data_IF_449975828480
#
_entry.id   IF_449975828480
#
_cell.length_a   1.000
_cell.length_b   1.000
_cell.length_c   1.000
_cell.angle_alpha   90.00
_cell.angle_beta   90.00
_cell.angle_gamma   90.00
#
_symmetry.space_group_name_H-M   'P 1'
#
loop_
_entity.id
_entity.type
_entity.pdbx_description
1 polymer ?
#
# COMPACT_ATOMS: atom_id res chain seq x y z
N UNK A 1 -20.53 -18.08 -11.52
CA UNK A 1 -19.89 -18.31 -10.88
C UNK A 1 -18.46 -18.88 -10.47
N UNK A 2 -17.87 -20.11 -11.45
CA UNK A 2 -17.14 -20.84 -11.47
C UNK A 2 -16.18 -19.99 -12.85
N UNK A 3 -16.95 -19.35 -13.91
CA UNK A 3 -15.92 -18.53 -14.24
C UNK A 3 -15.10 -17.21 -14.32
N UNK A 4 -15.86 -15.97 -12.92
CA UNK A 4 -15.41 -15.48 -12.56
C UNK A 4 -14.14 -16.14 -11.42
N UNK A 5 -14.12 -17.24 -11.16
CA UNK A 5 -13.19 -17.90 -10.11
C UNK A 5 -11.69 -17.51 -10.69
N UNK A 6 -11.67 -18.79 -11.90
CA UNK A 6 -10.87 -18.57 -12.66
C UNK A 6 -10.19 -17.54 -13.22
N UNK A 7 -10.93 -16.04 -13.95
CA UNK A 7 -10.47 -14.97 -14.66
C UNK A 7 -9.68 -14.13 -13.16
N UNK A 8 -10.17 -14.20 -12.04
CA UNK A 8 -9.23 -13.10 -10.79
C UNK A 8 -7.68 -13.88 -10.36
N UNK A 9 -7.93 -15.25 -10.39
CA UNK A 9 -6.43 -15.86 -9.90
C UNK A 9 -5.77 -15.95 -11.33
N UNK A 10 -6.18 -16.37 -12.44
CA UNK A 10 -5.17 -15.67 -13.86
C UNK A 10 -4.74 -14.41 -13.70
N UNK A 11 -5.49 -13.19 -13.64
CA UNK A 11 -5.36 -12.00 -13.19
C UNK A 11 -3.99 -12.15 -12.27
N UNK A 12 -3.99 -11.90 -11.29
CA UNK A 12 -3.35 -12.00 -10.23
C UNK A 12 -1.73 -13.10 -10.57
N UNK A 13 -1.87 -13.63 -11.08
CA UNK A 13 -0.78 -14.74 -11.72
C UNK A 13 -0.54 -14.06 -12.95
N UNK A 14 -0.74 -13.62 -13.85
CA UNK A 14 -0.01 -12.76 -14.76
C UNK A 14 0.42 -11.08 -14.40
N UNK A 15 -0.39 -10.45 -13.28
CA UNK A 15 -0.04 -9.45 -12.42
C UNK A 15 1.40 -10.08 -11.97
N UNK A 16 1.74 -10.85 -11.47
CA UNK A 16 2.74 -11.31 -10.55
C UNK A 16 3.67 -11.25 -11.50
N UNK A 17 3.54 -12.30 -12.36
CA UNK A 17 4.59 -12.74 -13.62
C UNK A 17 5.12 -10.93 -14.05
N UNK A 18 3.99 -9.83 -14.81
CA UNK A 18 4.33 -8.56 -15.03
C UNK A 18 5.46 -8.14 -14.38
N UNK A 19 5.18 -7.92 -12.58
CA UNK A 19 6.04 -7.67 -11.75
C UNK A 19 7.42 -7.48 -11.90
N UNK A 20 7.13 -9.16 -11.72
CA UNK A 20 8.59 -10.15 -11.60
C UNK A 20 9.62 -10.02 -12.44
N UNK A 21 9.11 -9.78 -13.92
CA UNK A 21 9.70 -9.43 -15.23
C UNK A 21 10.27 -7.68 -15.30
N UNK A 22 8.95 -6.53 -14.77
CA UNK A 22 9.60 -5.58 -14.70
C UNK A 22 11.06 -5.08 -14.29
N UNK A 23 11.21 -4.56 -15.82
CA UNK A 23 12.96 -4.36 -15.25
C UNK A 23 12.87 -2.77 -13.69
N UNK A 24 13.89 -2.85 -13.48
CA UNK A 24 13.94 -1.33 -12.47
C UNK A 24 13.58 -0.43 -12.97
N UNK A 25 13.43 0.65 -11.77
CA UNK A 25 12.57 2.09 -12.35
C UNK A 25 13.71 2.17 -13.09
N UNK A 26 13.30 3.58 -13.99
CA UNK A 26 14.68 4.60 -14.24
C UNK A 26 14.65 5.38 -13.56
N UNK A 27 15.62 5.76 -13.74
CA UNK A 27 17.11 6.71 -12.49
C UNK A 27 16.72 6.25 -11.18
N UNK A 28 16.75 4.61 -11.09
CA UNK A 28 16.83 3.94 -9.38
C UNK A 28 18.11 4.36 -8.67
N UNK A 29 19.19 4.35 -9.64
CA UNK A 29 20.24 4.52 -8.88
C UNK A 29 20.37 5.98 -8.12
N UNK A 30 20.12 6.88 -8.96
CA UNK A 30 20.04 8.22 -8.28
C UNK A 30 18.73 8.67 -7.22
N UNK A 31 18.26 7.68 -7.77
CA UNK A 31 16.93 7.94 -6.56
C UNK A 31 17.49 7.38 -5.07
N UNK A 32 18.35 6.48 -5.25
CA UNK A 32 18.20 5.41 -3.99
C UNK A 32 19.38 6.69 -3.47
N UNK A 33 20.64 6.69 -4.18
CA UNK A 33 21.19 8.02 -3.25
C UNK A 33 20.50 8.96 -2.61
N UNK A 34 19.09 9.59 -3.57
CA UNK A 34 18.70 10.68 -3.00
C UNK A 34 17.79 10.39 -1.69
N UNK A 35 17.65 8.72 -1.64
CA UNK A 35 17.12 8.61 -0.25
C UNK A 35 17.58 8.38 0.62
N UNK A 36 18.93 7.86 0.39
CA UNK A 36 20.17 7.62 1.51
C UNK A 36 20.52 9.05 2.21
N UNK A 37 20.52 10.26 0.99
CA UNK A 37 21.17 11.29 2.04
C UNK A 37 20.00 12.13 2.71
N UNK A 38 18.93 11.98 2.34
CA UNK A 38 17.81 12.22 2.94
C UNK A 38 17.37 11.70 4.52
N UNK A 39 18.05 10.36 4.45
CA UNK A 39 17.28 9.39 5.39
C UNK A 39 18.27 9.27 7.25
N UNK A 40 19.82 9.87 6.22
CA UNK A 40 20.57 10.42 7.10
C UNK A 40 20.71 11.88 7.78
N UNK A 41 19.59 12.61 6.89
CA UNK A 41 18.90 13.93 7.55
C UNK A 41 17.46 14.08 8.52
N UNK A 42 17.11 12.44 8.40
CA UNK A 42 15.47 12.59 8.81
C UNK A 42 15.47 12.47 10.01
N UNK A 43 14.92 13.91 10.89
CA UNK A 43 14.54 14.13 11.56
C UNK A 43 13.08 13.36 12.80
N UNK A 44 12.70 12.10 11.90
CA UNK A 44 11.02 11.81 12.22
C UNK A 44 11.41 10.71 11.20
N UNK A 45 11.12 9.71 11.95
CA UNK A 45 10.83 8.33 11.54
C UNK A 45 9.00 7.60 12.11
N UNK A 46 8.57 6.70 11.73
CA UNK A 46 7.27 5.71 12.12
C UNK A 46 8.29 5.19 13.71
N UNK A 47 7.09 5.18 14.06
CA UNK A 47 6.92 4.96 15.85
C UNK A 47 7.43 2.99 15.55
N UNK A 48 7.90 2.88 16.46
CA UNK A 48 7.55 0.82 16.64
C UNK A 48 6.31 0.24 16.85
N UNK A 49 6.79 -0.68 16.13
CA UNK A 49 5.11 -1.65 15.81
C UNK A 49 4.09 -1.50 17.07
N UNK A 50 4.47 -1.35 18.48
CA UNK A 50 3.70 -1.49 19.20
C UNK A 50 2.59 -0.12 19.66
N UNK A 51 3.42 1.07 19.67
CA UNK A 51 3.21 2.30 19.38
C UNK A 51 2.44 2.99 18.56
N UNK A 52 3.09 2.56 17.40
CA UNK A 52 1.98 3.07 15.77
C UNK A 52 0.73 2.28 15.95
N UNK A 53 0.58 0.68 16.31
CA UNK A 53 -0.80 0.20 16.62
C UNK A 53 -1.62 0.98 17.32
N UNK A 54 -1.06 1.26 18.60
CA UNK A 54 -2.12 1.61 19.71
C UNK A 54 -2.35 3.45 18.86
N UNK A 55 -1.39 4.03 18.50
CA UNK A 55 -2.04 5.33 17.38
C UNK A 55 -2.83 4.83 16.49
N UNK A 56 -2.53 4.00 15.59
CA UNK A 56 -3.71 3.59 14.53
C UNK A 56 -5.25 3.65 15.05
N UNK A 57 -5.06 2.87 16.07
CA UNK A 57 -6.62 2.11 17.07
C UNK A 57 -7.15 2.81 17.47
N UNK A 58 -6.25 4.20 18.46
CA UNK A 58 -7.23 5.35 19.01
C UNK A 58 -7.20 6.51 18.00
N UNK A 59 -6.77 6.28 16.65
CA UNK A 59 -7.15 7.12 15.67
C UNK A 59 -8.20 6.96 15.03
N UNK A 60 -8.90 5.45 14.68
CA UNK A 60 -9.97 5.04 14.03
C UNK A 60 -11.38 5.06 14.97
N UNK A 61 -11.04 4.73 16.00
CA UNK A 61 -12.01 4.89 17.18
C UNK A 61 -12.37 6.01 17.60
N UNK A 62 -11.81 7.05 17.08
CA UNK A 62 -12.29 8.74 17.89
C UNK A 62 -12.97 9.42 16.26
N UNK A 63 -12.68 8.60 14.81
CA UNK A 63 -13.10 9.57 13.88
C UNK A 63 -14.58 9.36 13.82
N UNK A 64 -15.07 10.81 13.08
CA UNK A 64 -16.81 11.05 13.46
C UNK A 64 -17.69 10.08 12.80
N UNK A 65 -17.03 9.38 11.51
CA UNK A 65 -17.92 8.50 11.19
C UNK A 65 -18.12 7.01 11.16
N UNK A 66 -19.19 6.66 11.24
CA UNK A 66 -19.73 5.50 11.56
C UNK A 66 -20.53 4.40 10.82
N UNK A 67 -20.03 4.15 9.06
CA UNK A 67 -20.61 3.44 8.59
C UNK A 67 -20.35 3.28 7.60
N UNK A 68 -20.13 2.05 6.36
CA UNK A 68 -19.63 0.89 7.29
C UNK A 68 -18.15 1.16 6.95
N UNK A 69 -16.76 0.77 7.47
CA UNK A 69 -15.72 0.43 7.69
C UNK A 69 -15.32 0.02 6.41
N UNK A 70 -15.84 -0.79 5.64
CA UNK A 70 -15.31 -1.41 4.62
C UNK A 70 -16.13 -1.19 2.73
N UNK A 71 -16.99 0.21 3.21
CA UNK A 71 -17.18 0.66 1.87
C UNK A 71 -16.84 1.94 0.78
N UNK A 72 -16.68 2.29 0.08
CA UNK A 72 -15.46 2.24 -0.60
C UNK A 72 -16.90 3.41 -1.20
N UNK A 73 -16.34 4.75 -0.70
CA UNK A 73 -17.40 5.93 -0.77
C UNK A 73 -17.63 6.56 -2.34
N UNK A 74 -16.80 5.92 -3.38
CA UNK A 74 -16.67 6.06 -4.66
C UNK A 74 -17.51 4.60 -5.58
N UNK A 75 -17.67 3.97 -4.51
CA UNK A 75 -18.39 2.65 -5.34
C UNK A 75 -19.93 2.68 -5.17
N UNK A 76 -20.80 2.32 -6.04
CA UNK A 76 -22.47 2.04 -5.71
C UNK A 76 -22.47 0.19 -5.70
N UNK A 77 -22.12 -0.17 -4.23
CA UNK A 77 -22.89 -1.61 -3.55
C UNK A 77 -22.69 -1.15 -1.84
N UNK A 78 -23.71 -1.94 -1.10
CA UNK A 78 -23.57 -1.98 0.23
C UNK A 78 -22.57 -3.02 0.43
N UNK A 79 -21.67 -3.65 -0.51
CA UNK A 79 -20.82 -4.59 0.12
C UNK A 79 -19.44 -4.24 -0.23
N UNK A 80 -18.57 -4.49 0.17
CA UNK A 80 -16.90 -3.76 -0.36
C UNK A 80 -16.51 -5.28 -1.12
N UNK A 81 -15.15 -4.92 -2.06
CA UNK A 81 -14.82 -5.96 -3.06
C UNK A 81 -14.75 -7.43 -2.79
N UNK A 82 -15.13 -7.87 -3.52
CA UNK A 82 -14.73 -9.47 -3.21
C UNK A 82 -12.81 -9.69 -2.55
N UNK A 83 -12.26 -10.77 -1.89
CA UNK A 83 -10.99 -10.67 -1.68
C UNK A 83 -9.88 -10.60 -2.49
N UNK A 84 -10.72 -11.51 -3.71
CA UNK A 84 -9.68 -11.87 -4.78
C UNK A 84 -9.63 -10.62 -5.54
N UNK A 85 -10.95 -9.90 -5.85
CA UNK A 85 -10.61 -8.63 -7.03
C UNK A 85 -9.78 -7.43 -6.26
N UNK A 86 -9.76 -7.91 -4.50
CA UNK A 86 -8.94 -6.75 -4.18
C UNK A 86 -7.19 -7.34 -3.83
N UNK A 87 -7.29 -8.59 -3.92
CA UNK A 87 -5.81 -8.94 -4.03
C UNK A 87 -5.57 -8.51 -5.55
N UNK A 88 -5.82 -9.10 -6.17
CA UNK A 88 -5.59 -8.53 -7.73
C UNK A 88 -5.35 -6.75 -8.23
N UNK A 89 -6.07 -6.30 -7.91
CA UNK A 89 -6.07 -4.77 -7.87
C UNK A 89 -4.99 -4.16 -6.85
N UNK A 90 -4.07 -4.50 -5.98
CA UNK A 90 -3.19 -4.50 -4.83
C UNK A 90 -2.12 -4.86 -5.88
N UNK A 91 -2.09 -6.45 -6.55
CA UNK A 91 -0.91 -6.40 -7.20
C UNK A 91 -0.24 -5.94 -8.66
N UNK A 92 -1.96 -5.62 -9.29
CA UNK A 92 -2.20 -5.17 -10.75
C UNK A 92 -2.03 -3.97 -11.45
N UNK A 93 -1.65 -3.21 -10.51
CA UNK A 93 -1.19 -1.79 -10.54
C UNK A 93 0.27 -1.61 -11.40
N UNK A 94 1.16 -2.68 -11.65
CA UNK A 94 2.19 -2.26 -12.94
C UNK A 94 1.63 -2.04 -14.64
N UNK A 95 2.27 -1.26 -14.91
CA UNK A 95 1.71 -0.85 -16.43
C UNK A 95 3.08 -2.06 -17.11
N UNK A 96 3.89 -2.98 -16.71
CA UNK A 96 4.28 -3.93 -17.31
C UNK A 96 2.94 -5.45 -17.67
N UNK A 97 1.67 -4.90 -16.54
CA UNK A 97 0.71 -5.53 -16.86
C UNK A 97 -0.25 -5.54 -17.61
N UNK A 98 -0.43 -5.81 -18.93
CA UNK A 98 -1.41 -5.64 -20.14
C UNK A 98 -2.80 -6.09 -19.72
N UNK A 99 -3.32 -6.62 -18.64
CA UNK A 99 -4.96 -7.55 -18.15
C UNK A 99 -5.53 -6.18 -17.65
N UNK A 100 -6.62 -6.41 -17.59
CA UNK A 100 -7.72 -6.01 -16.80
C UNK A 100 -7.05 -5.72 -15.06
N UNK A 101 -7.23 -4.19 -15.23
CA UNK A 101 -6.91 -3.54 -13.90
C UNK A 101 -8.64 -2.77 -13.55
N UNK A 102 -8.55 -2.91 -11.91
CA UNK A 102 -9.80 -2.92 -11.18
C UNK A 102 -9.81 -1.42 -10.65
N UNK A 103 -9.93 -0.40 -11.57
CA UNK A 103 -9.49 1.24 -11.59
C UNK A 103 -10.63 1.54 -10.87
N UNK A 104 -12.07 1.04 -11.19
CA UNK A 104 -13.01 1.42 -9.66
C UNK A 104 -12.39 1.74 -8.32
N UNK A 105 -11.38 0.54 -7.64
CA UNK A 105 -10.87 0.75 -6.73
C UNK A 105 -10.11 1.41 -6.40
N UNK A 106 -9.41 2.37 -6.81
CA UNK A 106 -8.89 3.49 -7.08
C UNK A 106 -8.34 4.89 -8.04
N UNK A 107 -9.62 5.34 -7.66
CA UNK A 107 -9.93 6.89 -8.44
C UNK A 107 -8.93 7.71 -8.22
N UNK A 108 -8.45 8.04 -9.39
CA UNK A 108 -7.49 8.53 -9.84
C UNK A 108 -7.66 9.96 -9.06
N UNK A 109 -8.43 10.94 -9.52
CA UNK A 109 -9.10 11.68 -8.83
C UNK A 109 -8.55 12.14 -7.16
N UNK A 110 -9.40 10.98 -6.54
CA UNK A 110 -9.10 11.19 -4.97
C UNK A 110 -7.64 10.30 -4.93
N UNK A 111 -7.45 10.02 -5.44
CA UNK A 111 -5.66 9.70 -5.04
C UNK A 111 -5.31 11.01 -5.09
N UNK A 112 -5.09 12.09 -6.17
CA UNK A 112 -4.47 12.96 -6.64
C UNK A 112 -4.70 14.24 -5.61
N UNK A 113 -6.10 13.88 -5.09
CA UNK A 113 -6.74 14.97 -3.84
C UNK A 113 -5.77 14.84 -2.83
N UNK A 114 -6.38 13.31 -2.21
CA UNK A 114 -5.27 13.07 -1.15
C UNK A 114 -3.58 12.90 -1.16
N UNK A 115 -2.83 12.97 -2.30
CA UNK A 115 -1.99 13.37 -2.43
C UNK A 115 -1.61 15.09 -2.00
N UNK A 116 -2.04 15.86 -2.91
CA UNK A 116 -1.97 16.86 -2.75
C UNK A 116 -2.29 17.53 -0.70
N UNK A 117 -3.41 16.73 -0.70
CA UNK A 117 -3.37 17.25 1.13
C UNK A 117 -2.17 16.42 1.88
N UNK A 118 -1.12 15.89 1.82
CA UNK A 118 -0.23 15.14 1.96
C UNK A 118 0.88 16.00 1.73
N UNK A 119 0.84 16.25 0.68
CA UNK A 119 2.18 17.40 0.21
C UNK A 119 2.06 18.62 1.01
N UNK A 120 0.68 19.29 1.02
CA UNK A 120 0.38 20.72 1.94
C UNK A 120 1.43 20.89 3.18
N UNK A 121 1.17 19.44 3.99
CA UNK A 121 2.11 19.38 5.16
C UNK A 121 3.49 19.73 5.46
N UNK A 122 3.40 20.41 4.38
CA UNK A 122 4.92 20.75 4.05
C UNK A 122 6.28 19.88 4.89
N UNK A 123 6.04 18.86 5.57
CA UNK A 123 7.32 18.11 6.42
C UNK A 123 6.90 16.61 6.11
N UNK A 124 8.01 15.70 6.75
CA UNK A 124 7.93 14.21 6.50
C UNK A 124 6.54 14.13 7.64
N UNK A 125 5.64 13.31 6.86
CA UNK A 125 4.50 13.01 7.96
C UNK A 125 4.90 11.01 7.91
N UNK A 126 4.49 10.70 9.39
CA UNK A 126 4.67 9.42 9.60
C UNK A 126 2.96 8.45 9.33
N UNK A 127 3.33 7.24 9.64
CA UNK A 127 1.90 6.31 9.40
C UNK A 127 0.92 6.95 9.78
N UNK A 128 0.95 7.31 11.17
CA UNK A 128 -0.57 7.76 12.06
C UNK A 128 -0.91 9.26 11.53
N UNK A 129 -0.15 10.11 11.10
CA UNK A 129 -0.65 11.09 10.51
C UNK A 129 -1.59 10.95 8.72
N UNK A 130 -0.40 10.10 8.41
CA UNK A 130 -1.17 9.87 6.88
C UNK A 130 -2.36 9.30 7.17
N UNK A 131 -2.51 8.83 8.10
CA UNK A 131 -3.58 8.04 8.16
C UNK A 131 -4.79 9.20 8.89
N UNK A 132 -4.45 10.16 9.57
CA UNK A 132 -5.36 10.81 10.07
C UNK A 132 -5.53 11.69 9.00
N UNK A 133 -4.41 12.42 8.27
CA UNK A 133 -5.59 13.07 6.64
C UNK A 133 -6.39 12.25 6.08
N UNK A 134 -6.16 11.11 5.96
CA UNK A 134 -6.69 10.41 4.84
C UNK A 134 -8.11 9.92 5.34
N UNK A 135 -8.24 9.87 6.94
CA UNK A 135 -9.76 9.45 7.41
C UNK A 135 -10.32 11.17 7.57
N UNK A 136 -9.62 12.00 7.33
CA UNK A 136 -10.53 13.44 7.44
C UNK A 136 -10.85 13.49 5.55
N UNK A 137 -10.07 12.61 4.67
CA UNK A 137 -10.32 13.14 3.52
C UNK A 137 -11.49 11.76 2.92
N UNK A 138 -11.97 10.93 3.53
CA UNK A 138 -12.54 9.69 3.37
C UNK A 138 -14.17 9.85 4.57
N UNK A 139 -14.15 11.04 5.69
CA UNK A 139 -15.13 11.23 6.28
C UNK A 139 -15.12 9.60 6.95
N UNK A 140 -13.84 9.33 7.82
CA UNK A 140 -13.69 8.18 8.60
C UNK A 140 -13.91 7.19 8.14
N UNK A 141 -13.62 6.90 6.95
CA UNK A 141 -13.70 5.59 6.30
C UNK A 141 -12.17 4.76 6.09
N UNK A 142 -11.94 4.59 7.25
CA UNK A 142 -10.89 3.62 7.24
C UNK A 142 -9.98 2.97 5.97
N UNK A 143 -11.08 1.89 5.42
CA UNK A 143 -10.21 0.91 4.42
C UNK A 143 -10.59 1.81 2.90
N UNK A 144 -11.17 2.92 2.60
CA UNK A 144 -11.17 3.83 2.03
C UNK A 144 -9.63 4.43 1.90
N UNK A 145 -10.04 5.07 3.29
CA UNK A 145 -8.48 5.71 3.21
C UNK A 145 -7.56 4.67 3.00
N UNK A 146 -6.93 3.83 3.76
CA UNK A 146 -5.89 2.88 3.48
C UNK A 146 -5.61 2.47 1.84
N UNK A 147 -6.81 2.28 1.32
CA UNK A 147 -6.62 2.30 -0.21
C UNK A 147 -6.23 3.21 -0.96
N UNK A 148 -6.87 4.58 -0.37
CA UNK A 148 -5.98 6.06 -1.29
C UNK A 148 -4.94 5.85 -0.98
N UNK A 149 -4.33 5.51 0.38
CA UNK A 149 -2.62 5.90 0.62
C UNK A 149 -1.98 4.91 0.41
N UNK A 150 -2.87 3.40 0.01
CA UNK A 150 -1.50 2.51 -0.76
C UNK A 150 -1.37 2.98 -2.32
N UNK A 151 -2.83 3.68 -2.75
CA UNK A 151 -2.43 3.93 -4.57
C UNK A 151 -1.41 5.31 -4.53
N UNK A 152 -1.25 6.44 -3.29
CA UNK A 152 -0.38 7.62 -3.41
C UNK A 152 0.83 7.03 -3.26
N UNK A 153 1.27 6.18 -2.20
CA UNK A 153 2.65 5.74 -1.72
C UNK A 153 2.98 4.80 -3.06
N UNK A 154 2.39 4.18 -3.98
CA UNK A 154 2.90 3.60 -5.37
C UNK A 154 3.20 4.59 -6.15
N UNK A 155 1.90 5.77 -6.30
CA UNK A 155 2.22 6.44 -7.47
C UNK A 155 3.82 7.19 -7.32
N UNK A 156 4.51 7.75 -6.12
CA UNK A 156 5.48 8.46 -5.31
C UNK A 156 6.56 7.27 -5.33
N UNK A 157 6.00 5.70 -5.44
CA UNK A 157 7.62 4.85 -5.10
C UNK A 157 7.89 4.23 -6.30
N UNK A 158 6.94 3.75 -7.49
CA UNK A 158 7.25 2.89 -8.86
C UNK A 158 7.32 3.98 -10.33
N UNK A 159 6.48 4.80 -10.18
CA UNK A 159 7.04 5.58 -11.67
C UNK A 159 6.59 4.46 -12.82
N UNK A 160 5.71 3.50 -12.42
CA UNK A 160 5.20 2.30 -13.45
C UNK A 160 3.67 2.21 -13.14
N UNK A 161 2.68 3.18 -13.23
CA UNK A 161 1.32 3.34 -13.05
C UNK A 161 0.71 3.83 -13.62
N UNK A 162 1.33 4.46 -14.99
CA UNK A 162 0.53 5.66 -15.36
C UNK A 162 -0.94 5.08 -16.12
N UNK A 163 -0.83 3.96 -16.17
CA UNK A 163 -2.53 3.49 -16.61
C UNK A 163 -3.02 3.48 -15.78
N UNK A 164 -3.18 3.54 -14.61
CA UNK A 164 -3.86 3.41 -13.40
C UNK A 164 -4.27 5.14 -12.67
N UNK A 165 -2.83 5.57 -12.30
CA UNK A 165 -2.61 7.41 -11.84
C UNK A 165 -2.13 8.09 -12.45
N UNK A 166 -1.37 7.53 -13.75
CA UNK A 166 -0.69 8.86 -14.79
C UNK A 166 0.70 8.65 -14.00
N UNK A 167 1.72 9.29 -14.70
CA UNK A 167 2.65 9.85 -14.09
C UNK A 167 3.09 10.38 -13.39
N UNK A 168 4.50 10.56 -12.79
CA UNK A 168 4.60 12.46 -11.85
C UNK A 168 6.29 11.77 -12.69
N UNK A 169 6.19 13.46 -12.91
CA UNK A 169 7.29 14.67 -13.09
C UNK A 169 8.38 14.16 -12.16
N UNK A 170 10.13 13.54 -12.52
CA UNK A 170 11.21 13.60 -11.56
C UNK A 170 11.48 14.16 -10.26
N UNK A 171 11.45 15.55 -10.68
CA UNK A 171 11.54 16.23 -9.31
C UNK A 171 10.37 17.09 -8.52
N UNK A 172 8.92 16.49 -9.53
CA UNK A 172 7.94 15.83 -8.51
C UNK A 172 7.76 15.10 -7.25
N UNK A 173 8.22 13.89 -8.36
CA UNK A 173 8.42 12.67 -7.19
C UNK A 173 9.54 12.80 -5.84
N UNK A 174 10.49 13.33 -6.63
CA UNK A 174 11.72 13.47 -5.48
C UNK A 174 10.99 14.48 -4.29
N UNK A 175 9.94 15.44 -4.90
CA UNK A 175 9.88 16.45 -3.49
C UNK A 175 8.71 15.55 -2.72
N UNK A 176 7.95 14.53 -3.59
CA UNK A 176 6.75 13.62 -2.64
C UNK A 176 7.05 12.55 -2.11
N UNK A 177 8.26 12.21 -2.47
CA UNK A 177 8.85 11.49 -1.72
C UNK A 177 9.65 11.66 -0.04
N UNK A 178 9.71 13.50 0.01
CA UNK A 178 10.37 13.96 0.82
C UNK A 178 9.28 13.89 1.78
N UNK A 179 7.93 13.92 1.61
CA UNK A 179 7.00 14.71 2.69
C UNK A 179 6.78 12.21 3.67
N UNK A 180 7.21 11.65 2.98
CA UNK A 180 7.39 10.61 3.45
C UNK A 180 8.31 9.96 4.49
N UNK A 181 7.82 9.78 6.35
CA UNK A 181 8.64 9.28 7.06
C UNK A 181 8.91 7.85 6.80
N UNK A 182 10.46 8.06 6.86
CA UNK A 182 11.05 6.28 7.02
C UNK A 182 10.99 5.51 8.22
N UNK A 183 10.62 4.53 8.09
CA UNK A 183 10.94 3.45 8.72
C UNK A 183 12.09 3.34 9.70
N UNK A 184 11.96 2.94 11.27
CA UNK A 184 13.02 3.14 11.74
C UNK A 184 14.34 2.20 11.00
N UNK A 185 15.49 2.28 11.30
CA UNK A 185 16.35 1.30 10.81
C UNK A 185 16.03 -0.15 11.13
N UNK A 186 15.74 -0.54 12.49
CA UNK A 186 15.18 -1.86 13.42
C UNK A 186 14.18 -2.12 12.16
N UNK A 187 13.68 -1.76 11.50
CA UNK A 187 12.25 -2.54 10.74
C UNK A 187 12.57 -2.43 9.09
N UNK A 188 13.11 -1.04 8.72
CA UNK A 188 13.29 -1.27 7.17
C UNK A 188 14.83 -1.46 6.63
N UNK A 189 15.68 -1.71 7.38
CA UNK A 189 17.40 -1.31 7.53
C UNK A 189 18.18 -0.15 6.68
N UNK A 190 18.01 -0.30 5.37
CA UNK A 190 18.45 0.69 4.79
C UNK A 190 17.10 0.75 3.54
N UNK A 191 16.09 0.61 3.97
CA UNK A 191 14.80 0.58 3.02
C UNK A 191 14.23 2.08 2.32
N UNK A 192 13.75 1.67 1.00
CA UNK A 192 13.38 2.99 0.47
C UNK A 192 11.73 3.55 1.15
N UNK A 193 11.64 4.60 1.76
CA UNK A 193 10.95 5.39 2.81
C UNK A 193 9.16 5.24 1.82
N UNK A 194 9.01 5.60 0.64
CA UNK A 194 7.97 5.18 -0.06
C UNK A 194 7.98 4.13 -0.33
N UNK A 195 8.76 3.12 -1.24
CA UNK A 195 8.75 1.78 -1.16
C UNK A 195 8.34 1.09 -0.14
N UNK A 196 8.71 1.45 1.29
CA UNK A 196 8.40 0.59 2.54
C UNK A 196 6.91 0.48 2.96
N UNK A 197 6.03 1.99 2.86
CA UNK A 197 5.30 2.87 2.81
C UNK A 197 4.16 2.21 2.26
N UNK A 198 4.55 1.99 0.68
CA UNK A 198 2.76 1.74 0.01
C UNK A 198 3.17 -0.29 0.06
N UNK A 199 4.20 -0.40 0.47
CA UNK A 199 3.55 -2.18 1.19
C UNK A 199 3.19 -2.76 2.17
N UNK A 200 3.46 -1.17 3.18
CA UNK A 200 2.52 -1.60 4.89
C UNK A 200 1.47 -0.96 4.43
N UNK A 201 1.03 -0.26 3.21
CA UNK A 201 -0.48 0.27 3.80
C UNK A 201 -0.99 -1.25 2.42
N UNK A 202 -0.45 -1.71 1.40
CA UNK A 202 -1.01 -2.93 0.82
C UNK A 202 -1.32 -3.94 1.60
N UNK A 203 -0.16 -4.04 2.52
CA UNK A 203 -0.55 -5.35 3.71
C UNK A 203 -1.47 -4.90 4.96
N UNK A 204 -1.67 -3.78 5.32
CA UNK A 204 -2.47 -3.35 5.83
C UNK A 204 -3.95 -3.21 5.68
N UNK A 205 -4.23 -2.83 3.96
CA UNK A 205 -5.59 -3.29 3.53
C UNK A 205 -6.28 -4.53 3.74
N UNK A 206 -4.85 -5.43 2.84
CA UNK A 206 -5.12 -7.32 3.59
C UNK A 206 -5.61 -7.44 4.53
N UNK A 207 -4.68 -7.00 6.11
CA UNK A 207 -5.38 -7.42 6.88
C UNK A 207 -6.78 -6.94 7.67
N UNK A 208 -6.68 -5.90 7.44
CA UNK A 208 -7.90 -5.05 7.64
C UNK A 208 -9.53 -6.05 6.73
N UNK A 209 -9.24 -6.26 5.36
CA UNK A 209 -10.35 -6.90 4.70
C UNK A 209 -10.61 -8.44 5.27
N UNK A 210 -9.56 -9.15 5.76
CA UNK A 210 -9.39 -10.48 6.18
C UNK A 210 -10.05 -10.51 7.31
N UNK A 211 -9.94 -9.84 8.64
CA UNK A 211 -10.41 -9.52 9.66
C UNK A 211 -12.01 -9.56 9.80
N UNK A 212 -12.42 -8.48 8.66
CA UNK A 212 -13.74 -8.28 8.98
C UNK A 212 -14.21 -9.09 7.99
N UNK A 213 -13.83 -10.09 7.07
CA UNK A 213 -14.46 -10.97 6.00
C UNK A 213 -14.21 -12.62 6.48
N UNK A 214 -13.58 -13.07 7.25
CA UNK A 214 -13.93 -13.87 8.14
C UNK A 214 -13.61 -15.15 7.77
N UNK A 215 -12.98 -15.58 6.29
CA UNK A 215 -13.33 -17.40 5.55
C UNK A 215 -12.12 -17.61 6.03
N UNK A 216 -12.16 -18.69 5.13
CA UNK A 216 -10.80 -19.50 4.82
C UNK A 216 -9.48 -18.53 3.87
N UNK A 217 -9.67 -17.96 2.59
CA UNK A 217 -9.53 -17.07 2.19
C UNK A 217 -7.98 -16.15 2.62
N UNK A 218 -8.06 -15.70 3.52
CA UNK A 218 -7.57 -14.80 4.33
C UNK A 218 -5.62 -15.51 4.84
N UNK A 219 -6.07 -16.62 4.96
CA UNK A 219 -4.73 -17.56 5.26
C UNK A 219 -3.95 -17.73 3.73
N UNK A 220 -4.44 -18.25 2.98
CA UNK A 220 -3.93 -18.52 1.30
C UNK A 220 -3.36 -17.10 1.29
N UNK A 221 -4.57 -15.68 1.22
CA UNK A 221 -3.97 -14.24 1.01
C UNK A 221 -2.78 -13.54 1.86
N UNK A 222 -2.74 -14.30 2.96
CA UNK A 222 -1.53 -13.84 3.81
C UNK A 222 -0.41 -14.82 2.94
N UNK A 223 -0.46 -16.06 3.06
CA UNK A 223 0.15 -16.52 2.80
C UNK A 223 0.70 -16.29 1.00
N UNK A 224 -0.09 -15.78 0.07
CA UNK A 224 0.56 -15.40 -0.44
C UNK A 224 1.23 -13.64 -0.91
N UNK A 225 1.18 -13.17 0.23
CA UNK A 225 1.91 -12.13 0.64
C UNK A 225 2.86 -12.15 1.30
N UNK A 226 3.23 -13.36 2.01
CA UNK A 226 4.26 -13.59 2.79
C UNK A 226 5.40 -14.46 1.97
N UNK A 227 4.78 -15.39 1.01
CA UNK A 227 5.46 -16.14 -0.28
C UNK A 227 5.60 -15.47 -1.50
N UNK A 228 4.77 -14.26 -1.47
CA UNK A 228 4.94 -13.84 -3.26
C UNK A 228 6.20 -12.64 -3.05
N UNK A 229 6.75 -12.13 -2.22
CA UNK A 229 8.06 -11.53 -2.07
C UNK A 229 9.28 -12.64 -2.44
N UNK A 230 9.01 -13.22 -1.55
CA UNK A 230 9.76 -14.74 -1.73
C UNK A 230 9.63 -14.79 -3.28
N UNK A 231 9.40 -15.86 -3.83
CA UNK A 231 8.90 -15.86 -5.11
C UNK A 231 9.40 -15.18 -6.17
N UNK A 232 9.07 -13.95 -6.12
CA UNK A 232 9.17 -12.66 -6.53
C UNK A 232 10.69 -12.31 -6.55
N UNK A 233 11.57 -12.34 -5.98
CA UNK A 233 12.70 -12.54 -5.29
C UNK A 233 13.37 -13.80 -6.24
N UNK A 234 12.75 -14.79 -5.80
CA UNK A 234 13.53 -15.90 -6.90
C UNK A 234 13.34 -15.83 -8.49
N UNK A 235 12.18 -15.47 -8.90
CA UNK A 235 12.05 -14.76 -10.30
C UNK A 235 13.13 -13.92 -10.93
N UNK A 236 13.09 -12.72 -9.99
CA UNK A 236 14.26 -11.29 -10.26
C UNK A 236 15.19 -11.62 -10.32
N UNK A 237 16.16 -12.42 -9.37
CA UNK A 237 17.40 -12.85 -9.77
C UNK A 237 17.52 -13.52 -10.11
N UNK A 238 16.73 -15.03 -9.97
CA UNK A 238 16.95 -16.35 -10.43
C UNK A 238 17.14 -16.27 -11.85
N UNK A 239 15.64 -16.08 -12.79
CA UNK A 239 15.50 -15.89 -14.17
C UNK A 239 16.10 -14.65 -14.70
N UNK A 240 15.77 -13.06 -14.12
CA UNK A 240 16.08 -12.41 -14.91
C UNK A 240 17.56 -11.36 -14.30
N UNK A 241 18.09 -12.04 -13.63
CA UNK A 241 19.80 -11.85 -13.09
C UNK A 241 19.37 -10.04 -13.00
N UNK A 242 18.22 -9.94 -12.23
CA UNK A 242 18.02 -8.54 -11.98
C UNK A 242 17.79 -8.43 -10.49
N UNK A 243 18.84 -7.49 -9.82
CA UNK A 243 18.86 -7.24 -8.29
C UNK A 243 17.73 -6.54 -7.69
N UNK A 244 17.33 -6.71 -6.35
CA UNK A 244 16.24 -5.94 -5.94
C UNK A 244 16.99 -4.97 -5.26
N UNK A 245 16.58 -3.99 -6.11
CA UNK A 245 17.60 -2.20 -5.67
C UNK A 245 17.26 -1.74 -4.24
N UNK A 246 16.13 -1.68 -3.67
CA UNK A 246 15.49 -1.21 -2.32
C UNK A 246 15.72 -2.19 -1.39
N UNK A 247 15.58 -3.83 -1.27
CA UNK A 247 16.18 -4.97 -0.19
C UNK A 247 14.48 -5.48 -0.31
N UNK A 248 14.44 -6.22 0.36
CA UNK A 248 13.19 -6.94 0.88
C UNK A 248 12.04 -6.18 2.05
N UNK A 249 11.07 -6.06 1.67
CA UNK A 249 10.12 -4.91 2.70
C UNK A 249 9.36 -6.09 3.58
N UNK A 250 10.23 -6.65 4.34
CA UNK A 250 9.40 -8.22 4.66
C UNK A 250 8.80 -7.26 6.35
N UNK A 251 9.79 -7.11 7.03
CA UNK A 251 8.95 -6.52 8.46
C UNK A 251 7.71 -5.21 8.16
N UNK A 252 8.16 -4.14 7.36
CA UNK A 252 7.11 -3.63 6.92
C UNK A 252 5.56 -4.01 6.53
N UNK A 253 5.78 -5.14 5.67
CA UNK A 253 4.66 -6.04 5.02
C UNK A 253 3.65 -6.74 6.45
N UNK A 254 4.65 -7.32 7.67
CA UNK A 254 4.45 -8.21 8.61
C UNK A 254 3.64 -6.89 9.85
N UNK A 255 4.52 -6.04 9.73
CA UNK A 255 3.60 -4.43 10.81
C UNK A 255 2.25 -4.51 9.92
N UNK A 256 2.20 -3.99 9.14
CA UNK A 256 0.85 -3.88 7.95
C UNK A 256 -0.40 -4.40 8.17
N UNK A 257 -0.22 -6.10 7.96
CA UNK A 257 -1.11 -7.42 8.44
C UNK A 257 -1.36 -6.87 9.80
N UNK A 258 -0.65 -7.03 10.67
CA UNK A 258 -0.94 -6.61 12.10
C UNK A 258 -1.79 -5.95 12.33
N UNK A 259 -0.83 -4.11 11.92
CA UNK A 259 -2.25 -3.16 12.25
C UNK A 259 -3.30 -3.01 11.59
N UNK A 260 -3.45 -3.50 10.22
CA UNK A 260 -4.58 -3.90 9.44
C UNK A 260 -6.00 -4.23 10.20
N UNK A 261 -5.42 -5.63 10.57
CA UNK A 261 -5.89 -6.66 11.68
C UNK A 261 -6.58 -6.24 13.10
N UNK A 262 -5.40 -5.23 13.82
CA UNK A 262 -5.83 -4.82 14.75
C UNK A 262 -7.06 -3.97 15.06
N UNK A 263 -6.53 -2.83 13.60
CA UNK A 263 -7.69 -2.07 13.53
C UNK A 263 -8.74 -2.32 13.12
N UNK A 264 -9.15 -3.01 12.13
CA UNK A 264 -10.50 -3.81 12.17
C UNK A 264 -11.21 -4.22 13.40
N UNK A 265 -10.43 -4.81 13.98
CA UNK A 265 -11.23 -5.90 15.10
C UNK A 265 -11.35 -5.26 16.39
N UNK A 266 -10.26 -3.30 16.36
CA UNK A 266 -10.89 -2.89 17.65
C UNK A 266 -12.63 -1.43 17.08
N UNK A 267 -12.24 -1.58 15.92
CA UNK A 267 -13.80 -1.20 15.01
C UNK A 267 -14.64 -1.99 15.51
N UNK A 268 -14.52 -3.20 15.11
CA UNK A 268 -15.78 -4.14 15.27
C UNK A 268 -16.28 -4.80 16.81
N UNK A 269 -15.68 -4.08 17.91
CA UNK A 269 -15.23 -4.29 19.38
C UNK A 269 -16.11 -3.02 19.80
N UNK A 270 -15.64 -1.83 19.23
CA UNK A 270 -16.50 -1.11 19.78
C UNK A 270 -17.58 -0.56 19.78
N UNK A 271 -18.89 -2.11 19.20
CA UNK A 271 -20.11 -1.46 19.61
C UNK A 271 -20.85 -2.61 19.78
#
# INVERSE_FOLDING_TARGET
MQTTLAHDTITAARATWGVASSPPMPRWREYMAWIEARRADAERFNAGEIALERALVALVTRAPGSAPYDALPWLDASEGPPSRRLYSALVSFVDDYEGPFPAELFPRDEVHALRRALCAQGRALTIDEQLAIALEHTAGRTFAAAILLHAVMRLVARDRDARALGSLEWDERLRDASWIAPFAPSVAGDGDAPGDTYHYWANFVVGFHAALHGRVAPRALGAAFYLGPIAMRWIREGVFGSELFAGAHTECDRMGLRHGRAVARAITRSR
#
